data_IF_300891508662
#
_entry.id   IF_300891508662
#
_cell.length_a   1.000
_cell.length_b   1.000
_cell.length_c   1.000
_cell.angle_alpha   90.00
_cell.angle_beta   90.00
_cell.angle_gamma   90.00
#
_symmetry.space_group_name_H-M   'P 1'
#
loop_
_entity.id
_entity.type
_entity.pdbx_description
1 polymer ?
#
# COMPACT_ATOMS: atom_id res chain seq x y z
N UNK A 1 20.37 18.54 -15.98
CA UNK A 1 19.39 19.24 -16.03
C UNK A 1 18.43 18.34 -14.92
N UNK A 2 18.82 17.41 -14.04
CA UNK A 2 18.19 16.87 -12.92
C UNK A 2 18.36 17.51 -12.02
N UNK A 3 18.94 18.67 -11.59
CA UNK A 3 19.25 19.82 -10.40
C UNK A 3 18.31 20.36 -9.49
N UNK A 4 17.01 20.84 -10.71
CA UNK A 4 16.16 21.34 -10.34
C UNK A 4 14.74 20.49 -9.46
N UNK A 5 14.99 19.21 -9.58
CA UNK A 5 14.42 18.14 -8.71
C UNK A 5 15.27 17.74 -7.14
N UNK A 6 16.27 18.67 -7.26
CA UNK A 6 17.12 18.51 -6.07
C UNK A 6 16.32 19.79 -4.88
N UNK A 7 15.59 20.59 -5.48
CA UNK A 7 15.57 21.77 -4.96
C UNK A 7 13.42 22.15 -4.39
N UNK A 8 13.94 21.94 -3.36
CA UNK A 8 12.43 21.86 -2.91
C UNK A 8 11.26 23.31 -3.45
N UNK A 9 11.31 23.37 -4.73
CA UNK A 9 10.92 24.57 -5.52
C UNK A 9 9.19 24.18 -5.79
N UNK A 10 8.38 24.76 -6.06
CA UNK A 10 6.53 24.88 -6.73
C UNK A 10 6.83 24.19 -8.18
N UNK A 11 7.88 24.77 -8.82
CA UNK A 11 7.94 24.57 -9.90
C UNK A 11 8.72 23.05 -10.17
N UNK A 12 9.10 22.16 -9.35
CA UNK A 12 9.58 20.76 -9.64
C UNK A 12 8.43 20.09 -8.74
N UNK A 13 7.39 20.63 -8.77
CA UNK A 13 6.11 19.88 -8.54
C UNK A 13 5.16 19.50 -9.92
N UNK A 14 5.04 21.15 -10.33
CA UNK A 14 4.89 20.85 -11.84
C UNK A 14 5.38 20.24 -12.99
N UNK A 15 6.88 20.41 -13.03
CA UNK A 15 7.73 19.21 -13.54
C UNK A 15 7.62 18.02 -13.41
N UNK A 16 7.25 17.89 -12.42
CA UNK A 16 6.92 16.31 -11.59
C UNK A 16 5.29 15.80 -12.45
N UNK A 17 4.93 16.93 -12.30
CA UNK A 17 2.85 16.38 -13.09
C UNK A 17 3.44 16.43 -14.45
N UNK A 18 4.05 16.94 -15.07
CA UNK A 18 4.67 17.12 -16.20
C UNK A 18 5.67 15.60 -17.05
N UNK A 19 6.36 15.12 -15.87
CA UNK A 19 6.98 13.90 -15.96
C UNK A 19 6.48 13.14 -15.78
N UNK A 20 5.27 12.89 -14.95
CA UNK A 20 4.58 11.58 -15.06
C UNK A 20 3.50 11.33 -16.26
N UNK A 21 2.92 12.67 -16.69
CA UNK A 21 3.02 12.21 -18.04
C UNK A 21 2.96 12.03 -19.29
N UNK A 22 4.06 12.72 -19.29
CA UNK A 22 5.33 12.69 -20.38
C UNK A 22 5.61 10.78 -20.30
N UNK A 23 5.66 10.65 -19.27
CA UNK A 23 6.13 9.06 -18.83
C UNK A 23 5.11 7.86 -19.43
N UNK A 24 3.95 8.44 -19.27
CA UNK A 24 2.68 7.33 -19.31
C UNK A 24 1.83 7.67 -20.67
N UNK A 25 2.70 8.17 -21.35
CA UNK A 25 1.83 8.94 -22.93
C UNK A 25 1.49 7.55 -24.10
N UNK A 26 2.06 6.09 -23.44
CA UNK A 26 1.47 4.84 -23.25
C UNK A 26 0.25 4.65 -23.16
N UNK A 27 -0.46 5.29 -22.66
CA UNK A 27 -2.29 5.36 -22.09
C UNK A 27 -3.03 6.14 -23.56
N UNK A 28 -2.77 6.62 -24.48
CA UNK A 28 -3.23 7.12 -25.53
C UNK A 28 -3.34 5.86 -26.25
N UNK A 29 -2.52 4.62 -26.18
CA UNK A 29 -2.40 3.96 -27.37
C UNK A 29 -3.39 2.70 -26.51
N UNK A 30 -2.94 2.06 -25.55
CA UNK A 30 -3.54 1.32 -23.97
C UNK A 30 -3.95 2.25 -22.89
N UNK A 31 -5.10 2.41 -22.78
CA UNK A 31 -5.61 3.08 -21.59
C UNK A 31 -6.11 2.02 -20.35
N UNK A 32 -5.22 2.70 -19.43
CA UNK A 32 -5.48 1.71 -18.07
C UNK A 32 -7.00 0.92 -17.91
N UNK A 33 -6.97 -0.19 -17.42
CA UNK A 33 -8.63 -1.13 -17.62
C UNK A 33 -8.26 -1.52 -15.54
N UNK A 34 -9.38 -1.58 -15.30
CA UNK A 34 -10.01 -2.17 -14.03
C UNK A 34 -9.38 -3.93 -14.09
N UNK A 35 -7.95 -4.39 -13.53
CA UNK A 35 -7.86 -5.78 -13.51
C UNK A 35 -8.24 -5.92 -12.24
N UNK A 36 -9.20 -6.76 -11.82
CA UNK A 36 -9.23 -7.81 -10.48
C UNK A 36 -9.20 -9.34 -11.17
N UNK A 37 -8.67 -9.79 -9.84
CA UNK A 37 -8.56 -11.30 -9.81
C UNK A 37 -9.49 -11.56 -8.51
N UNK A 38 -10.69 -12.25 -9.37
CA UNK A 38 -11.72 -12.88 -8.08
C UNK A 38 -10.82 -13.60 -7.26
N UNK A 39 -11.52 -13.14 -6.03
CA UNK A 39 -11.10 -14.05 -4.67
C UNK A 39 -10.09 -13.53 -3.79
N UNK A 40 -9.31 -12.27 -4.30
CA UNK A 40 -7.98 -11.71 -3.48
C UNK A 40 -8.39 -10.63 -2.23
N UNK A 41 -9.83 -10.40 -2.03
CA UNK A 41 -10.49 -9.68 -0.63
C UNK A 41 -11.18 -8.60 -1.05
N UNK A 42 -11.79 -7.54 -0.08
CA UNK A 42 -12.50 -6.83 -0.44
C UNK A 42 -12.67 -5.79 -1.60
N UNK A 43 -11.65 -5.33 -2.11
CA UNK A 43 -11.36 -4.38 -2.92
C UNK A 43 -11.73 -5.23 -4.19
N UNK A 44 -11.51 -5.99 -4.44
CA UNK A 44 -11.64 -6.86 -5.87
C UNK A 44 -13.50 -6.74 -6.28
N UNK A 45 -14.02 -7.32 -4.95
CA UNK A 45 -15.96 -6.78 -5.28
C UNK A 45 -15.84 -5.41 -5.37
N UNK A 46 -15.23 -4.75 -4.82
CA UNK A 46 -15.82 -3.23 -4.70
C UNK A 46 -15.79 -2.74 -6.16
N UNK A 47 -14.11 -3.04 -6.69
CA UNK A 47 -14.07 -3.01 -7.84
C UNK A 47 -14.73 -3.38 -9.21
N UNK A 48 -14.96 -4.86 -8.97
CA UNK A 48 -15.91 -5.13 -10.11
C UNK A 48 -17.37 -4.96 -10.13
N UNK A 49 -17.78 -4.19 -8.81
CA UNK A 49 -19.14 -3.67 -8.93
C UNK A 49 -19.35 -1.90 -9.85
N UNK A 50 -17.88 -1.47 -9.73
CA UNK A 50 -17.84 0.22 -10.25
C UNK A 50 -18.53 -0.10 -11.88
N UNK A 51 -19.34 0.95 -12.55
CA UNK A 51 -19.80 0.63 -13.76
C UNK A 51 -18.82 1.43 -14.18
N UNK A 52 -18.63 0.87 -15.52
CA UNK A 52 -17.86 1.39 -16.65
C UNK A 52 -17.94 3.21 -17.19
N UNK A 53 -16.32 3.56 -16.64
CA UNK A 53 -15.72 4.64 -16.85
C UNK A 53 -14.94 4.69 -17.84
N UNK A 54 -15.53 5.97 -18.61
CA UNK A 54 -14.21 6.50 -19.67
C UNK A 54 -13.48 6.27 -19.85
N UNK A 55 -12.25 5.60 -20.34
CA UNK A 55 -11.00 5.91 -20.60
C UNK A 55 -10.39 6.88 -19.97
N UNK A 56 -10.65 8.25 -20.92
CA UNK A 56 -9.95 9.24 -20.51
C UNK A 56 -10.06 9.47 -18.96
N UNK A 57 -11.26 9.45 -18.44
CA UNK A 57 -11.53 9.29 -16.94
C UNK A 57 -10.55 8.50 -16.07
N UNK A 58 -10.26 6.95 -16.23
CA UNK A 58 -9.67 6.57 -15.83
C UNK A 58 -8.26 6.41 -16.14
N UNK A 59 -7.28 7.27 -17.08
CA UNK A 59 -5.97 7.73 -17.23
C UNK A 59 -6.05 9.01 -16.15
N UNK A 60 -7.02 10.08 -16.42
CA UNK A 60 -7.03 10.45 -14.86
C UNK A 60 -6.73 10.43 -13.48
N UNK A 61 -7.39 9.09 -13.42
CA UNK A 61 -8.04 8.88 -12.24
C UNK A 61 -6.38 8.50 -11.95
N UNK A 62 -5.53 7.63 -12.24
CA UNK A 62 -4.64 6.48 -12.68
C UNK A 62 -3.52 7.67 -11.86
N UNK A 63 -3.57 8.63 -12.79
CA UNK A 63 -2.19 10.00 -12.85
C UNK A 63 -2.67 10.37 -11.05
N UNK A 64 -3.98 10.88 -10.86
CA UNK A 64 -3.97 11.17 -9.54
C UNK A 64 -3.26 10.61 -8.47
N UNK A 65 -3.88 9.03 -8.43
CA UNK A 65 -3.11 8.30 -7.50
C UNK A 65 -1.82 7.90 -7.28
N UNK A 66 -1.14 7.81 -9.15
CA UNK A 66 0.48 7.67 -8.80
C UNK A 66 0.90 8.72 -8.28
N UNK A 67 0.51 10.12 -8.70
CA UNK A 67 1.35 11.68 -7.64
C UNK A 67 0.51 11.43 -6.52
N UNK A 68 0.08 11.22 -6.27
CA UNK A 68 -0.54 11.21 -4.69
C UNK A 68 0.42 10.46 -3.50
N UNK A 69 0.51 9.19 -4.24
CA UNK A 69 1.54 8.38 -3.73
C UNK A 69 2.42 8.55 -3.72
N UNK A 70 3.31 9.28 -5.03
CA UNK A 70 4.42 9.71 -4.92
C UNK A 70 4.78 10.72 -3.76
N UNK A 71 4.31 11.68 -4.32
CA UNK A 71 4.05 12.85 -3.18
C UNK A 71 4.35 13.08 -1.61
N UNK A 72 3.18 11.75 -1.49
CA UNK A 72 3.29 11.12 -0.33
C UNK A 72 4.26 10.38 0.47
N UNK A 73 4.54 9.66 -0.50
CA UNK A 73 6.08 8.62 -0.24
C UNK A 73 7.24 9.94 0.15
N UNK A 74 7.38 10.85 -0.73
CA UNK A 74 8.81 11.79 -0.79
C UNK A 74 8.59 12.63 0.52
N UNK A 75 6.95 13.07 0.75
CA UNK A 75 7.15 13.68 2.17
C UNK A 75 7.61 13.54 3.35
N UNK A 76 7.58 11.71 3.40
CA UNK A 76 7.52 10.75 4.62
C UNK A 76 8.84 11.09 4.53
N UNK A 77 9.94 10.60 3.23
CA UNK A 77 11.09 10.50 3.62
C UNK A 77 11.81 12.11 3.93
N UNK A 78 11.30 12.86 3.47
CA UNK A 78 11.69 14.21 3.92
C UNK A 78 11.35 14.52 4.91
N UNK A 79 10.49 14.31 6.17
CA UNK A 79 10.17 14.53 7.23
C UNK A 79 11.05 13.61 8.44
N UNK A 80 11.11 12.47 8.11
CA UNK A 80 12.04 11.61 8.95
C UNK A 80 13.69 12.14 8.81
N UNK A 81 13.93 12.77 7.75
CA UNK A 81 15.38 13.04 7.25
C UNK A 81 15.83 12.14 6.63
N UNK A 82 15.72 11.23 5.82
CA UNK A 82 15.96 10.19 5.74
C UNK A 82 17.13 10.40 4.64
N UNK A 83 17.24 10.99 3.31
CA UNK A 83 17.98 12.05 2.60
C UNK A 83 19.17 12.87 3.02
N UNK A 84 20.15 12.72 2.79
CA UNK A 84 20.59 14.37 3.52
C UNK A 84 20.39 15.57 2.51
N UNK A 85 19.62 15.82 1.51
CA UNK A 85 19.34 16.49 0.53
C UNK A 85 17.83 16.65 0.59
N UNK A 86 16.87 17.71 1.25
CA UNK A 86 15.16 17.49 1.16
C UNK A 86 14.99 17.96 -0.31
N UNK A 87 14.35 17.26 -0.95
CA UNK A 87 13.92 17.87 -2.69
C UNK A 87 12.63 16.54 -2.79
N UNK A 88 12.57 16.15 -4.46
CA UNK A 88 11.69 16.12 -5.06
C UNK A 88 12.42 14.24 -5.95
N UNK A 89 13.28 13.73 -5.24
CA UNK A 89 14.24 12.85 -5.89
C UNK A 89 13.27 11.54 -5.73
N UNK A 90 12.66 11.22 -4.71
CA UNK A 90 11.88 10.22 -4.01
C UNK A 90 10.65 10.04 -4.93
N UNK A 91 9.73 10.94 -4.93
CA UNK A 91 8.51 11.44 -6.21
C UNK A 91 8.67 10.95 -7.47
N UNK A 92 10.15 11.40 -8.10
CA UNK A 92 10.63 10.89 -9.09
C UNK A 92 11.43 9.69 -9.64
N UNK A 93 11.77 8.99 -8.74
CA UNK A 93 11.88 7.52 -8.61
C UNK A 93 11.02 6.70 -8.48
N UNK A 94 10.09 7.07 -7.72
CA UNK A 94 8.45 6.16 -7.79
C UNK A 94 7.86 6.05 -8.91
N UNK A 95 7.26 7.45 -9.65
CA UNK A 95 6.98 7.80 -10.81
C UNK A 95 7.96 7.10 -12.09
N UNK A 96 9.21 6.33 -12.21
CA UNK A 96 9.78 6.45 -13.27
C UNK A 96 10.09 4.52 -13.09
N UNK A 97 9.73 4.22 -11.71
CA UNK A 97 9.15 2.82 -11.65
C UNK A 97 8.50 2.41 -11.86
N UNK A 98 7.11 3.33 -11.45
CA UNK A 98 6.13 2.83 -12.57
C UNK A 98 5.42 2.87 -13.60
N UNK A 99 6.13 3.20 -14.48
CA UNK A 99 6.30 3.79 -15.48
C UNK A 99 6.70 2.71 -16.20
N UNK A 100 8.06 2.31 -15.65
CA UNK A 100 9.19 0.47 -16.02
C UNK A 100 8.32 -0.50 -16.19
N UNK A 101 7.33 -0.82 -14.86
CA UNK A 101 6.59 -2.04 -14.63
C UNK A 101 5.42 -2.14 -15.40
N UNK A 102 4.83 -2.68 -16.26
CA UNK A 102 4.04 -2.55 -17.32
C UNK A 102 2.91 -3.03 -16.40
N UNK A 103 2.44 -4.06 -15.28
CA UNK A 103 1.81 -4.89 -14.76
C UNK A 103 1.07 -3.42 -13.66
N UNK A 104 2.02 -2.37 -13.01
CA UNK A 104 1.97 -1.06 -12.19
C UNK A 104 1.35 -0.29 -13.15
N UNK A 105 0.52 -0.47 -14.65
CA UNK A 105 -0.29 0.24 -15.63
C UNK A 105 -1.45 0.37 -15.55
N UNK A 106 -1.80 -0.48 -14.78
CA UNK A 106 -3.71 -0.70 -14.58
C UNK A 106 -4.05 -0.38 -12.93
N UNK A 107 -5.23 -0.30 -13.12
CA UNK A 107 -6.09 0.47 -11.87
C UNK A 107 -6.34 -1.31 -11.43
N UNK A 108 -5.31 -1.82 -10.48
CA UNK A 108 -5.63 -3.24 -9.57
C UNK A 108 -5.98 -2.92 -7.91
N UNK A 109 -6.86 -3.93 -6.85
CA UNK A 109 -6.44 -3.53 -5.88
C UNK A 109 -4.84 -3.51 -5.27
N UNK A 110 -4.04 -3.90 -5.56
CA UNK A 110 -2.53 -4.08 -5.32
C UNK A 110 -2.06 -2.77 -5.43
N UNK A 111 -2.88 -1.75 -6.62
CA UNK A 111 -2.28 -0.66 -6.59
C UNK A 111 -3.02 0.55 -5.72
N UNK A 112 -4.53 0.16 -5.24
CA UNK A 112 -4.69 1.19 -4.23
C UNK A 112 -4.47 0.72 -2.50
N UNK A 113 -4.25 -0.31 -2.28
CA UNK A 113 -3.43 -1.09 -1.05
C UNK A 113 -1.97 0.10 -1.13
N UNK A 114 -0.96 0.14 -2.02
CA UNK A 114 0.29 0.60 -2.23
C UNK A 114 -0.23 2.33 -1.46
N UNK A 115 -1.22 2.77 -1.18
CA UNK A 115 -1.92 3.77 -0.85
C UNK A 115 -1.72 3.66 0.87
N UNK A 116 -2.02 2.95 0.99
CA UNK A 116 -2.18 2.52 2.97
C UNK A 116 -1.09 1.61 3.18
N UNK A 117 -0.31 1.43 2.33
CA UNK A 117 1.14 0.88 2.77
C UNK A 117 2.19 2.13 2.95
N UNK A 118 2.01 2.98 2.05
CA UNK A 118 2.92 4.32 2.30
C UNK A 118 2.54 4.90 3.87
N UNK A 119 1.40 5.08 3.79
CA UNK A 119 0.74 5.26 5.42
C UNK A 119 1.38 4.77 6.71
N UNK A 120 0.82 3.49 6.52
CA UNK A 120 1.28 2.42 7.57
C UNK A 120 3.05 2.70 7.67
N UNK A 121 3.79 2.73 6.30
CA UNK A 121 5.57 2.99 6.79
C UNK A 121 5.66 4.86 7.30
N UNK A 122 4.63 5.19 6.97
CA UNK A 122 4.68 6.35 8.24
C UNK A 122 4.40 6.37 9.52
N UNK A 123 3.11 5.78 9.74
CA UNK A 123 3.15 5.14 11.13
C UNK A 123 4.31 4.39 11.63
N UNK A 124 4.97 3.54 10.86
CA UNK A 124 6.18 2.93 11.61
C UNK A 124 7.05 3.84 11.47
N UNK A 125 7.52 4.86 10.88
CA UNK A 125 8.71 5.79 10.95
C UNK A 125 8.46 6.62 12.37
N UNK A 126 7.19 6.92 12.31
CA UNK A 126 6.79 7.77 13.89
C UNK A 126 6.90 7.11 14.93
N UNK A 127 7.29 5.91 14.84
CA UNK A 127 7.46 4.60 15.69
C UNK A 127 8.44 5.21 16.94
N UNK A 128 9.84 5.81 16.56
CA UNK A 128 10.75 6.15 17.01
C UNK A 128 10.77 7.46 17.89
N UNK A 129 9.40 8.21 17.81
CA UNK A 129 9.52 9.61 17.95
C UNK A 129 8.41 9.61 19.40
N UNK A 130 7.45 9.13 19.18
CA UNK A 130 6.17 9.29 19.79
C UNK A 130 6.40 8.95 21.24
N UNK A 131 5.89 10.13 22.30
CA UNK A 131 5.59 9.57 23.36
C UNK A 131 4.54 8.64 23.88
N UNK A 132 3.56 8.13 22.84
CA UNK A 132 1.67 8.15 23.14
C UNK A 132 2.55 6.99 22.54
N UNK A 133 3.40 5.93 22.80
CA UNK A 133 3.70 4.91 21.91
C UNK A 133 2.48 3.40 21.71
N UNK A 134 1.78 3.17 22.61
CA UNK A 134 0.79 2.11 22.43
C UNK A 134 -0.22 2.32 21.87
N UNK A 135 -0.72 3.35 21.86
CA UNK A 135 -1.75 4.23 20.61
C UNK A 135 -1.78 3.98 18.88
N UNK A 136 0.02 4.40 19.08
CA UNK A 136 0.63 4.30 17.49
C UNK A 136 1.04 3.10 17.41
N UNK A 137 1.19 1.99 18.22
CA UNK A 137 1.31 -0.18 18.09
C UNK A 137 0.11 -0.01 17.54
N UNK A 138 -0.73 -0.39 18.33
CA UNK A 138 -2.27 -0.62 18.13
C UNK A 138 -3.03 0.26 16.37
N UNK A 139 -2.54 1.85 15.88
CA UNK A 139 -2.94 2.13 14.91
C UNK A 139 -2.03 1.45 13.90
N UNK A 140 -0.63 0.98 13.90
CA UNK A 140 -0.35 0.04 13.15
C UNK A 140 -0.53 -0.86 12.60
N UNK A 141 -1.37 -1.68 13.98
CA UNK A 141 -1.57 -3.32 14.00
C UNK A 141 -3.26 -3.35 13.26
N UNK A 142 -4.08 -2.15 13.37
CA UNK A 142 -5.26 -1.83 13.12
C UNK A 142 -5.55 -1.07 11.32
N UNK A 143 -4.55 -1.07 10.91
CA UNK A 143 -3.99 -0.48 9.76
C UNK A 143 -3.66 -1.71 8.81
N UNK A 144 -2.51 -2.36 9.55
CA UNK A 144 -1.98 -4.09 8.94
C UNK A 144 -3.58 -4.82 8.91
N UNK A 145 -3.98 -4.92 9.61
CA UNK A 145 -5.15 -6.03 9.22
C UNK A 145 -6.49 -5.27 8.62
N UNK A 146 -6.56 -4.07 8.31
CA UNK A 146 -7.22 -3.37 7.23
C UNK A 146 -6.78 -3.70 5.61
N UNK A 147 -5.32 -3.67 5.69
CA UNK A 147 -4.57 -4.06 4.67
C UNK A 147 -4.94 -5.40 4.03
N UNK A 148 -5.22 -6.35 5.07
CA UNK A 148 -4.90 -7.70 4.88
C UNK A 148 -5.89 -7.62 4.04
N UNK A 149 -7.40 -7.37 4.93
CA UNK A 149 -8.72 -7.75 5.20
C UNK A 149 -9.13 -7.26 3.19
N UNK A 150 -8.47 -5.70 3.00
CA UNK A 150 -8.99 -5.50 1.72
C UNK A 150 -8.39 -5.77 0.38
N UNK A 151 -7.40 -6.79 1.09
CA UNK A 151 -6.34 -7.59 -0.07
C UNK A 151 -5.88 -8.02 0.54
N UNK A 152 -5.93 -9.56 0.47
CA UNK A 152 -5.67 -10.74 1.07
C UNK A 152 -3.69 -10.90 0.67
N UNK A 153 -3.75 -10.87 -0.25
CA UNK A 153 -2.49 -11.30 -0.68
C UNK A 153 -1.22 -10.27 0.04
N UNK A 154 -1.69 -9.50 0.35
CA UNK A 154 -0.98 -8.28 1.74
C UNK A 154 -0.58 -8.76 2.91
N UNK A 155 -1.05 -9.57 3.32
CA UNK A 155 -1.25 -10.76 4.48
C UNK A 155 0.30 -10.23 5.19
N UNK A 156 1.62 -10.74 4.26
CA UNK A 156 2.97 -10.19 4.51
C UNK A 156 3.25 -8.79 5.20
N UNK A 157 2.19 -8.29 5.15
CA UNK A 157 2.26 -6.55 6.13
C UNK A 157 2.21 -6.75 7.74
N UNK A 158 1.26 -7.77 7.89
CA UNK A 158 1.73 -8.19 9.25
C UNK A 158 2.61 -8.51 10.07
N UNK A 159 3.36 -9.52 9.24
CA UNK A 159 4.70 -9.54 9.29
C UNK A 159 6.01 -8.72 9.62
N UNK A 160 6.14 -8.10 8.74
CA UNK A 160 6.60 -6.80 8.56
C UNK A 160 6.07 -5.45 9.62
N UNK A 161 4.82 -5.62 9.84
CA UNK A 161 4.67 -4.81 11.39
C UNK A 161 5.61 -5.45 12.55
N UNK A 162 5.64 -6.55 12.40
CA UNK A 162 6.29 -7.02 13.82
C UNK A 162 7.86 -7.25 13.83
N UNK A 163 8.14 -7.05 12.59
CA UNK A 163 9.61 -6.79 12.63
C UNK A 163 9.93 -5.22 12.90
N UNK A 164 9.09 -4.41 11.91
CA UNK A 164 9.36 -3.01 12.73
C UNK A 164 9.24 -2.34 13.63
N UNK A 165 8.23 -3.48 14.46
CA UNK A 165 8.11 -3.17 16.07
C UNK A 165 9.13 -3.72 17.11
N UNK A 166 10.20 -4.63 16.43
CA UNK A 166 10.86 -5.75 16.86
C UNK A 166 12.33 -5.16 16.66
N UNK A 167 12.31 -4.30 15.35
CA UNK A 167 13.69 -3.65 15.19
C UNK A 167 13.68 -1.83 15.28
N UNK A 168 12.46 -1.25 15.44
CA UNK A 168 12.66 0.22 15.58
C UNK A 168 12.60 0.18 17.50
N UNK A 169 12.10 -0.47 18.37
CA UNK A 169 11.95 -0.63 19.42
C UNK A 169 12.48 -1.94 20.37
N UNK A 170 13.09 -1.69 21.86
CA UNK A 170 12.73 -2.97 22.45
C UNK A 170 12.03 -3.77 22.72
N UNK A 171 11.75 -5.26 22.47
CA UNK A 171 11.25 -5.85 23.10
C UNK A 171 10.47 -5.66 24.16
N UNK A 172 8.99 -5.34 23.85
CA UNK A 172 7.86 -5.45 25.12
C UNK A 172 6.84 -6.22 24.84
N UNK A 173 6.61 -7.43 25.69
CA UNK A 173 5.20 -7.86 25.47
C UNK A 173 4.26 -7.46 25.48
N UNK A 174 3.94 -6.28 25.96
CA UNK A 174 2.45 -4.82 25.94
C UNK A 174 2.63 -4.66 24.80
N UNK A 175 3.36 -4.60 24.02
CA UNK A 175 3.12 -3.66 22.83
C UNK A 175 3.07 -5.06 21.79
N UNK A 176 3.42 -6.10 22.00
CA UNK A 176 3.13 -6.86 20.97
C UNK A 176 2.08 -7.45 20.96
N UNK A 177 1.49 -7.76 21.88
CA UNK A 177 -0.41 -7.55 22.17
C UNK A 177 -0.76 -6.30 21.84
N UNK A 178 -0.82 -5.27 22.28
CA UNK A 178 -1.28 -4.45 21.48
C UNK A 178 -1.24 -3.97 19.83
N UNK A 179 -0.32 -4.42 19.43
CA UNK A 179 -0.03 -4.45 17.69
C UNK A 179 -1.14 -6.10 17.70
N UNK A 180 -1.00 -6.93 17.87
CA UNK A 180 -1.85 -8.50 18.03
C UNK A 180 -3.55 -7.72 18.08
N UNK A 181 -3.97 -7.11 19.33
CA UNK A 181 -5.45 -6.48 19.22
C UNK A 181 -5.84 -5.85 17.98
N UNK A 182 -4.82 -4.86 17.49
CA UNK A 182 -5.05 -4.14 16.40
C UNK A 182 -4.96 -4.53 15.08
N UNK A 183 -4.34 -5.87 14.75
CA UNK A 183 -4.41 -6.57 13.79
C UNK A 183 -5.56 -6.97 14.05
N UNK A 184 -6.35 -7.86 14.90
CA UNK A 184 -7.60 -8.86 15.29
C UNK A 184 -8.80 -7.88 15.14
N UNK A 185 -8.77 -6.65 15.66
CA UNK A 185 -10.13 -5.30 15.64
C UNK A 185 -10.54 -5.73 13.98
N UNK A 186 -10.02 -5.45 12.97
CA UNK A 186 -10.65 -5.33 11.87
C UNK A 186 -11.63 -6.71 11.41
N UNK A 187 -11.01 -7.65 11.39
CA UNK A 187 -11.23 -8.72 11.03
C UNK A 187 -12.16 -9.25 11.80
N UNK A 188 -12.63 -9.09 13.63
CA UNK A 188 -13.38 -9.19 14.34
C UNK A 188 -14.75 -8.29 13.96
N UNK A 189 -14.22 -6.74 13.75
CA UNK A 189 -15.56 -5.99 13.80
C UNK A 189 -16.38 -6.28 12.02
N UNK A 190 -15.88 -6.62 11.20
CA UNK A 190 -16.35 -7.49 9.88
C UNK A 190 -16.89 -8.62 10.08
N UNK A 191 -16.67 -9.64 10.91
CA UNK A 191 -17.49 -10.71 11.17
C UNK A 191 -18.62 -10.39 11.50
N UNK A 192 -18.84 -9.38 13.10
CA UNK A 192 -19.90 -9.06 13.91
C UNK A 192 -21.07 -8.37 12.63
N UNK A 193 -20.40 -7.65 11.51
CA UNK A 193 -21.19 -6.94 10.73
C UNK A 193 -21.84 -8.02 9.80
N UNK A 194 -20.93 -8.97 9.51
CA UNK A 194 -21.73 -10.33 8.41
C UNK A 194 -22.03 -11.30 9.27
N UNK A 195 -22.24 -11.36 10.64
CA UNK A 195 -23.01 -11.90 11.35
C UNK A 195 -24.62 -11.33 11.50
N UNK A 196 -24.69 -9.99 11.84
CA UNK A 196 -25.94 -9.30 12.20
C UNK A 196 -26.40 -8.57 11.17
N UNK A 197 -25.58 -9.16 9.60
CA UNK A 197 -26.53 -8.70 8.17
C UNK A 197 -27.14 -10.26 7.44
N UNK A 198 -26.98 -11.60 8.58
CA UNK A 198 -27.06 -12.77 8.07
C UNK A 198 -26.45 -13.39 6.46
N UNK A 199 -25.22 -12.72 6.86
CA UNK A 199 -23.91 -12.52 5.70
C UNK A 199 -22.83 -13.89 5.89
N UNK A 200 -23.58 -14.64 6.88
CA UNK A 200 -22.29 -15.51 7.49
C UNK A 200 -21.67 -16.41 6.14
N UNK A 201 -22.24 -16.68 5.09
CA UNK A 201 -21.49 -17.25 4.25
C UNK A 201 -20.22 -16.81 3.71
N UNK A 202 -20.69 -15.08 3.45
CA UNK A 202 -20.03 -14.25 2.45
C UNK A 202 -18.31 -14.48 3.63
N UNK A 203 -18.27 -15.16 4.61
CA UNK A 203 -17.16 -15.31 5.26
C UNK A 203 -15.96 -16.61 4.85
N UNK A 204 -16.42 -17.20 4.04
CA UNK A 204 -16.00 -18.11 3.75
C UNK A 204 -15.33 -17.50 2.23
N UNK A 205 -15.94 -16.90 1.68
CA UNK A 205 -15.67 -16.20 0.60
C UNK A 205 -14.45 -15.12 0.40
N UNK A 206 -14.32 -14.41 1.51
CA UNK A 206 -13.06 -13.82 1.73
C UNK A 206 -11.69 -14.41 2.13
N UNK A 207 -11.63 -15.49 1.52
CA UNK A 207 -10.61 -16.78 1.70
C UNK A 207 -9.33 -16.71 2.91
N UNK A 208 -10.30 -15.70 4.02
CA UNK A 208 -9.06 -15.56 5.10
C UNK A 208 -8.58 -16.68 5.77
N UNK A 209 -9.06 -17.95 5.34
CA UNK A 209 -8.75 -19.14 5.80
C UNK A 209 -8.55 -20.60 4.85
N UNK A 210 -8.71 -19.60 3.82
CA UNK A 210 -8.32 -20.99 2.64
C UNK A 210 -6.97 -20.90 2.41
N UNK A 211 -6.38 -22.28 3.11
CA UNK A 211 -5.11 -22.91 2.83
C UNK A 211 -4.42 -23.38 1.60
N UNK A 212 -5.48 -23.59 1.11
CA UNK A 212 -5.18 -24.36 -0.66
C UNK A 212 -4.55 -23.39 -1.55
N UNK A 213 -4.70 -22.00 -1.03
CA UNK A 213 -4.34 -21.11 -1.97
C UNK A 213 -2.34 -20.67 -1.55
N UNK A 214 -1.92 -22.05 -0.40
CA UNK A 214 -0.39 -21.59 0.08
C UNK A 214 -0.19 -22.58 -1.73
N UNK A 215 -0.65 -23.48 -1.89
CA UNK A 215 -0.49 -24.89 -3.08
C UNK A 215 0.60 -24.25 -4.47
N UNK A 216 0.03 -22.84 -4.60
CA UNK A 216 1.03 -22.68 -5.98
C UNK A 216 2.13 -21.77 -5.54
N UNK A 217 3.01 -22.19 -6.14
CA UNK A 217 4.58 -22.21 -5.31
C UNK A 217 5.03 -20.94 -5.45
N UNK A 218 4.83 -20.09 -7.06
CA UNK A 218 4.63 -18.62 -7.49
C UNK A 218 4.69 -17.64 -5.95
N UNK A 219 4.02 -17.76 -5.16
CA UNK A 219 4.16 -17.10 -3.79
C UNK A 219 5.51 -17.03 -2.70
N UNK A 220 5.84 -18.58 -2.39
CA UNK A 220 7.28 -19.12 -2.23
C UNK A 220 8.22 -18.21 -2.58
N UNK A 221 8.74 -18.19 -4.08
CA UNK A 221 9.41 -17.02 -4.70
C UNK A 221 9.10 -15.56 -4.42
N UNK A 222 7.88 -14.94 -3.70
CA UNK A 222 7.85 -13.03 -3.42
C UNK A 222 8.49 -13.68 -1.90
N UNK A 223 8.76 -14.93 -1.42
CA UNK A 223 8.63 -14.32 -0.11
C UNK A 223 10.29 -14.92 -0.02
N UNK A 224 11.40 -15.42 -0.86
CA UNK A 224 12.30 -16.02 -1.18
C UNK A 224 13.10 -14.36 -1.78
N UNK A 225 12.39 -13.97 -2.70
CA UNK A 225 13.11 -12.38 -3.39
C UNK A 225 13.13 -11.67 -2.42
N UNK A 226 11.74 -11.05 -1.48
CA UNK A 226 11.91 -10.16 -0.59
C UNK A 226 13.01 -10.59 0.45
N UNK A 227 13.29 -11.83 1.15
CA UNK A 227 14.20 -12.04 1.88
C UNK A 227 15.78 -11.97 1.26
N UNK A 228 16.37 -12.19 -0.32
CA UNK A 228 17.45 -11.95 -0.87
C UNK A 228 17.95 -10.40 -1.56
N UNK A 229 16.65 -9.67 -1.38
CA UNK A 229 16.84 -8.34 -1.05
C UNK A 229 16.99 -7.58 0.18
N UNK A 230 17.10 -8.36 1.10
CA UNK A 230 17.95 -7.89 2.29
C UNK A 230 18.77 -8.76 2.89
N UNK A 231 19.25 -9.06 2.21
CA UNK A 231 20.96 -9.75 2.23
C UNK A 231 22.04 -9.18 0.99
#
# INVERSE_FOLDING_TARGET
MTGIFKERTSGAVFLLILTSIGLHVNFIYDPPGIITNAGQGLLTNFLSSLPQVPSVGLMLVYQLFIITQALRLNYIVNDNRMLQKQGFSVSLAYILVTAILPEWNNITPALLINTLLIELLAMCAKLYQNKSVKSLVFGIGLMSGIITLLHFASFSVILIAFCALAILRAFKANEWFVLLLGIITPVYITAALLYITDKWHNLATLHLFDIHSFNNLDHFYGVITALSLLI
#
